data_IF_218574949130
#
_entry.id   IF_218574949130
#
_cell.length_a   1.000
_cell.length_b   1.000
_cell.length_c   1.000
_cell.angle_alpha   90.00
_cell.angle_beta   90.00
_cell.angle_gamma   90.00
#
_symmetry.space_group_name_H-M   'P 1'
#
loop_
_entity.id
_entity.type
_entity.pdbx_description
1 polymer ?
#
# COMPACT_ATOMS: atom_id res chain seq x y z
N UNK A 1 13.29 -11.99 -3.58
CA UNK A 1 13.29 -12.45 -2.17
C UNK A 1 12.64 -12.69 -0.78
N UNK A 2 11.54 -11.75 -0.85
CA UNK A 2 10.71 -12.26 0.41
C UNK A 2 9.88 -13.61 -0.12
N UNK A 3 9.33 -13.71 -0.98
CA UNK A 3 8.34 -14.73 -1.75
C UNK A 3 9.31 -16.52 -1.35
N UNK A 4 10.78 -15.94 -2.04
CA UNK A 4 11.60 -16.76 -1.96
C UNK A 4 12.15 -17.71 -0.63
N UNK A 5 12.21 -16.87 0.21
CA UNK A 5 12.50 -17.01 1.57
C UNK A 5 11.37 -17.29 2.42
N UNK A 6 10.25 -17.24 2.11
CA UNK A 6 8.88 -17.59 3.07
C UNK A 6 8.27 -19.05 2.86
N UNK A 7 8.62 -19.52 1.17
CA UNK A 7 8.31 -20.63 0.52
C UNK A 7 8.65 -22.19 1.27
N UNK A 8 9.50 -22.55 2.06
CA UNK A 8 9.91 -23.48 2.27
C UNK A 8 9.91 -23.79 3.16
N UNK A 9 9.49 -22.62 4.20
CA UNK A 9 8.59 -22.22 5.45
C UNK A 9 7.17 -22.48 5.47
N UNK A 10 6.37 -22.01 4.76
CA UNK A 10 4.83 -21.57 4.79
C UNK A 10 4.64 -23.23 4.09
N UNK A 11 5.53 -23.78 3.64
CA UNK A 11 4.68 -25.10 2.61
C UNK A 11 5.04 -26.02 3.87
N UNK A 12 5.27 -26.11 4.66
CA UNK A 12 5.49 -27.11 5.91
C UNK A 12 4.12 -27.26 6.39
N UNK A 13 3.70 -26.20 6.52
CA UNK A 13 2.10 -25.96 7.68
C UNK A 13 0.99 -26.12 6.92
N UNK A 14 0.04 -27.27 7.00
CA UNK A 14 -0.93 -27.59 6.54
C UNK A 14 -2.30 -27.02 7.09
N UNK A 15 -1.92 -26.44 8.47
CA UNK A 15 -3.45 -26.04 9.26
C UNK A 15 -3.35 -24.54 8.80
N UNK A 16 -2.77 -24.02 7.77
CA UNK A 16 -2.95 -22.49 7.66
C UNK A 16 -1.35 -21.53 7.79
N UNK A 17 -1.08 -20.72 6.84
CA UNK A 17 0.07 -20.14 6.80
C UNK A 17 -0.97 -18.91 5.75
N UNK A 18 -0.49 -17.81 5.95
CA UNK A 18 -0.14 -16.57 5.15
C UNK A 18 1.14 -15.67 5.06
N UNK A 19 1.06 -15.30 4.10
CA UNK A 19 2.54 -13.85 3.59
C UNK A 19 1.73 -12.77 3.73
N UNK A 20 1.98 -12.18 4.71
CA UNK A 20 1.72 -10.48 4.14
C UNK A 20 2.54 -9.52 3.69
N UNK A 21 1.73 -9.12 2.72
CA UNK A 21 3.02 -7.97 1.66
C UNK A 21 2.16 -6.96 2.18
N UNK A 22 3.55 -6.02 3.10
CA UNK A 22 3.20 -4.56 3.33
C UNK A 22 3.67 -3.61 2.44
N UNK A 23 3.15 -2.80 2.14
CA UNK A 23 3.54 -1.76 0.43
C UNK A 23 3.69 -0.52 1.29
N UNK A 24 4.93 0.54 0.79
CA UNK A 24 4.91 1.33 1.72
C UNK A 24 3.98 2.19 0.95
N UNK A 25 3.74 2.14 -0.39
CA UNK A 25 2.58 3.32 -1.34
C UNK A 25 1.66 2.34 -1.89
N UNK A 26 0.52 3.01 -2.46
CA UNK A 26 -0.95 2.67 -2.97
C UNK A 26 -0.48 1.84 -4.56
N UNK A 27 -0.54 0.84 -4.56
CA UNK A 27 -0.93 0.23 -6.02
C UNK A 27 -1.10 1.22 -7.22
N UNK A 28 -0.59 1.55 -8.22
CA UNK A 28 -0.60 2.38 -9.06
C UNK A 28 -1.69 1.76 -9.84
N UNK A 29 -2.25 0.53 -10.18
CA UNK A 29 -3.83 -0.14 -10.37
C UNK A 29 -4.09 -1.18 -10.08
N UNK A 30 -5.21 -1.74 -10.06
CA UNK A 30 -5.54 -2.89 -9.30
C UNK A 30 -5.61 -4.03 -10.64
N UNK A 31 -4.54 -3.54 -11.94
CA UNK A 31 -4.38 -4.10 -12.68
C UNK A 31 -2.63 -4.87 -12.42
N UNK A 32 -1.86 -4.26 -11.86
CA UNK A 32 -0.88 -3.95 -11.16
C UNK A 32 -0.86 -4.92 -9.99
N UNK A 33 -2.14 -4.71 -9.42
CA UNK A 33 -2.69 -5.51 -8.07
C UNK A 33 -2.62 -7.16 -8.44
N UNK A 34 -3.79 -6.94 -9.56
CA UNK A 34 -3.92 -9.03 -10.00
C UNK A 34 -2.34 -9.31 -10.63
N UNK A 35 -1.57 -8.83 -11.46
CA UNK A 35 -0.47 -9.43 -11.67
C UNK A 35 0.58 -9.91 -10.58
N UNK A 36 0.63 -8.85 -10.06
CA UNK A 36 1.97 -9.33 -8.05
C UNK A 36 1.07 -10.21 -7.49
N UNK A 37 -0.55 -10.39 -7.52
CA UNK A 37 -1.26 -11.66 -6.82
C UNK A 37 -0.71 -13.14 -8.24
N UNK A 38 -1.37 -13.04 -9.48
CA UNK A 38 -0.93 -13.83 -10.30
C UNK A 38 0.68 -14.68 -9.99
N UNK A 39 1.40 -13.66 -9.78
CA UNK A 39 3.02 -13.85 -10.48
C UNK A 39 3.17 -14.65 -9.03
N UNK A 40 2.92 -14.23 -7.34
CA UNK A 40 2.92 -14.64 -6.67
C UNK A 40 2.18 -16.10 -6.54
N UNK A 41 1.20 -16.40 -6.73
CA UNK A 41 0.96 -17.61 -6.69
C UNK A 41 1.19 -19.17 -7.79
N UNK A 42 1.57 -18.42 -9.02
CA UNK A 42 2.17 -19.31 -10.08
C UNK A 42 3.46 -19.34 -9.99
N UNK A 43 4.71 -19.01 -9.49
CA UNK A 43 5.47 -18.91 -9.41
C UNK A 43 6.35 -19.60 -7.77
N UNK A 44 5.20 -19.40 -6.21
CA UNK A 44 5.53 -19.91 -5.50
C UNK A 44 4.50 -20.83 -4.68
N UNK A 45 4.82 -21.88 -3.64
CA UNK A 45 3.77 -22.70 -3.53
C UNK A 45 3.57 -21.76 -1.63
N UNK A 46 3.01 -20.76 -2.66
CA UNK A 46 2.28 -20.43 -0.87
C UNK A 46 0.93 -20.10 -1.02
N UNK A 47 0.12 -20.90 -0.38
CA UNK A 47 -1.25 -20.72 0.07
C UNK A 47 -2.15 -19.89 0.28
N UNK A 48 -2.04 -18.59 0.57
CA UNK A 48 -2.43 -17.49 1.48
C UNK A 48 -1.20 -16.03 0.84
N UNK A 49 -1.88 -15.18 0.36
CA UNK A 49 -1.28 -13.99 0.28
C UNK A 49 -2.38 -12.85 0.70
N UNK A 50 -1.79 -11.58 1.49
CA UNK A 50 -2.06 -10.30 1.51
C UNK A 50 -1.15 -9.53 0.61
N UNK A 51 -2.07 -8.45 0.33
CA UNK A 51 -1.46 -7.01 -0.29
C UNK A 51 -1.87 -6.18 0.79
N UNK A 52 -1.42 -5.72 1.19
CA UNK A 52 -1.68 -4.18 2.09
C UNK A 52 -0.98 -2.75 1.95
N UNK A 53 -1.66 -2.41 0.69
CA UNK A 53 -0.56 -0.69 0.63
C UNK A 53 -1.02 -0.04 1.77
N UNK A 54 0.07 0.90 1.79
CA UNK A 54 0.04 2.12 3.02
C UNK A 54 -1.22 3.37 2.14
N UNK A 55 -2.22 3.94 3.27
CA UNK A 55 -2.96 5.42 2.64
C UNK A 55 -3.20 5.62 3.62
N UNK A 56 -3.35 7.05 3.71
CA UNK A 56 -4.16 7.81 4.64
C UNK A 56 -5.25 8.72 4.19
N UNK A 57 -6.37 8.86 5.26
CA UNK A 57 -7.45 9.40 5.37
C UNK A 57 -7.17 10.99 5.71
N UNK A 58 -7.87 11.90 4.63
CA UNK A 58 -7.85 13.34 5.15
C UNK A 58 -9.75 13.36 5.09
N UNK A 59 -10.40 13.79 5.81
CA UNK A 59 -11.82 13.90 5.57
C UNK A 59 -12.53 14.93 4.73
N UNK A 60 -11.53 16.39 3.98
CA UNK A 60 -11.75 16.94 3.12
C UNK A 60 -11.32 16.23 1.60
N UNK A 61 -10.28 15.24 1.65
CA UNK A 61 -9.65 14.88 0.56
C UNK A 61 -9.83 13.44 0.26
N UNK A 62 -10.23 12.72 0.94
CA UNK A 62 -10.52 11.13 1.04
C UNK A 62 -9.13 10.92 1.29
N UNK A 63 -8.89 9.65 -0.06
CA UNK A 63 -7.75 8.77 0.23
C UNK A 63 -6.71 9.43 -0.23
N UNK A 64 -5.67 8.81 0.52
CA UNK A 64 -4.34 9.72 0.04
C UNK A 64 -3.21 8.46 -0.03
N UNK A 65 -2.34 8.31 -0.94
CA UNK A 65 -1.46 7.44 -1.24
C UNK A 65 -0.58 7.71 -0.17
N UNK A 66 0.16 6.26 0.56
CA UNK A 66 1.36 6.20 1.55
C UNK A 66 0.76 6.63 3.14
N UNK A 67 1.39 7.29 3.77
CA UNK A 67 1.68 7.04 5.27
C UNK A 67 1.74 8.80 5.22
N UNK A 68 0.91 9.73 5.74
CA UNK A 68 0.53 11.05 5.67
C UNK A 68 0.27 11.72 7.28
N UNK A 69 1.05 11.98 7.86
CA UNK A 69 0.93 12.48 9.53
C UNK A 69 -0.80 13.76 9.36
N UNK A 70 -0.42 14.77 8.26
CA UNK A 70 -0.82 16.01 7.74
C UNK A 70 -1.55 15.58 6.26
N UNK A 71 -2.70 16.21 6.11
CA UNK A 71 -2.23 16.07 4.26
C UNK A 71 -1.72 16.90 3.61
N UNK A 72 -1.09 16.81 2.77
CA UNK A 72 -0.61 17.50 1.98
C UNK A 72 -1.00 18.75 0.91
N UNK A 73 -2.19 18.33 0.68
CA UNK A 73 -3.09 19.02 0.18
C UNK A 73 -3.76 20.47 0.89
N UNK A 74 -4.27 19.55 2.34
CA UNK A 74 -5.07 20.47 3.34
C UNK A 74 -3.77 21.99 3.64
N UNK A 75 -2.17 21.58 3.76
CA UNK A 75 -1.20 21.89 3.79
C UNK A 75 -1.28 22.99 2.76
N UNK A 76 -0.60 22.49 1.72
CA UNK A 76 -0.96 23.34 0.35
C UNK A 76 -1.57 24.30 0.37
N UNK A 77 -3.38 24.00 0.36
CA UNK A 77 -4.28 25.28 0.44
C UNK A 77 -4.40 26.01 1.32
N UNK A 78 -3.82 26.06 2.55
CA UNK A 78 -3.39 26.75 3.66
C UNK A 78 -2.31 27.86 3.85
N UNK A 79 -0.95 27.19 2.99
CA UNK A 79 -0.22 27.89 2.21
C UNK A 79 -0.49 28.62 1.30
N UNK A 80 -1.00 28.71 0.26
CA UNK A 80 -1.78 29.32 -0.82
C UNK A 80 -3.01 30.52 0.12
N UNK A 81 -3.79 30.07 0.63
CA UNK A 81 -4.67 31.48 1.35
C UNK A 81 -3.50 32.14 2.65
N UNK A 82 -2.62 31.84 3.20
CA UNK A 82 -1.46 32.36 3.50
C UNK A 82 -0.77 33.92 2.59
N UNK A 83 -0.49 33.36 1.97
CA UNK A 83 0.41 34.19 0.47
C UNK A 83 -1.07 34.77 -0.16
N UNK A 84 -2.01 34.36 -0.59
CA UNK A 84 -3.10 35.26 -0.80
C UNK A 84 -3.20 36.59 0.48
N UNK A 85 -3.23 36.35 1.43
CA UNK A 85 -3.65 37.27 2.70
C UNK A 85 -2.27 38.05 2.68
N UNK A 86 -1.04 37.83 2.59
CA UNK A 86 0.33 38.96 2.58
C UNK A 86 0.44 39.65 1.11
N UNK A 87 -0.39 38.92 0.09
CA UNK A 87 -0.12 39.96 -0.95
C UNK A 87 -1.22 40.72 -1.23
N UNK A 88 -2.36 40.95 -0.54
CA UNK A 88 -3.15 41.51 0.02
C UNK A 88 -3.08 43.01 0.54
#
# INVERSE_FOLDING_TARGET
>A
EALERQEPLQSRYTGGTVLHLYMREQLSSGAVCRELVRRALTRFRLPYITVTPTFSICPRHGYLSGEHRFCPKCDEEALARKRSLLAA
#
